data_IF_126981734707
#
_entry.id   IF_126981734707
#
_cell.length_a   1.000
_cell.length_b   1.000
_cell.length_c   1.000
_cell.angle_alpha   90.00
_cell.angle_beta   90.00
_cell.angle_gamma   90.00
#
_symmetry.space_group_name_H-M   'P 1'
#
loop_
_entity.id
_entity.type
_entity.pdbx_description
1 polymer ?
#
# COMPACT_ATOMS: atom_id res chain seq x y z
N UNK A 1 18.44 -9.11 -0.91
CA UNK A 1 16.96 -9.54 -0.84
C UNK A 1 15.96 -8.34 -0.23
N UNK A 2 15.92 -7.52 -1.46
CA UNK A 2 15.30 -6.39 -0.99
C UNK A 2 14.64 -5.76 -2.41
N UNK A 3 15.42 -5.81 -3.68
CA UNK A 3 14.51 -5.11 -4.28
C UNK A 3 12.98 -5.47 -5.19
N UNK A 4 13.13 -7.04 -5.12
CA UNK A 4 12.09 -7.71 -5.31
C UNK A 4 10.65 -7.63 -3.88
N UNK A 5 11.08 -7.38 -2.83
CA UNK A 5 10.14 -7.00 -1.88
C UNK A 5 9.90 -5.55 -1.70
N UNK A 6 10.92 -4.83 -2.02
CA UNK A 6 10.16 -3.59 -2.55
C UNK A 6 9.35 -3.22 -3.32
N UNK A 7 9.89 -3.93 -4.72
CA UNK A 7 9.14 -3.84 -6.17
C UNK A 7 7.20 -4.56 -5.70
N UNK A 8 7.62 -5.27 -4.55
CA UNK A 8 6.09 -5.91 -4.35
C UNK A 8 4.96 -4.73 -3.78
N UNK A 9 6.06 -4.25 -3.03
CA UNK A 9 5.31 -3.63 -2.28
C UNK A 9 4.75 -2.29 -2.96
N UNK A 10 5.37 -1.44 -3.98
CA UNK A 10 5.25 -0.56 -5.05
C UNK A 10 4.31 -0.91 -5.59
N UNK A 11 4.05 -2.24 -5.88
CA UNK A 11 2.75 -2.75 -7.03
C UNK A 11 1.89 -2.64 -6.36
N UNK A 12 1.94 -3.30 -4.97
CA UNK A 12 0.44 -3.41 -4.22
C UNK A 12 0.43 -2.29 -4.04
N UNK A 13 0.85 -1.12 -3.95
CA UNK A 13 0.38 0.22 -3.28
C UNK A 13 -0.50 0.91 -4.75
N UNK A 14 0.39 0.37 -5.83
CA UNK A 14 -0.59 1.31 -6.58
C UNK A 14 -1.20 0.50 -7.21
N UNK A 15 -1.73 -0.98 -7.35
CA UNK A 15 -3.08 -1.49 -7.61
C UNK A 15 -4.27 -1.35 -6.51
N UNK A 16 -4.08 -1.38 -5.63
CA UNK A 16 -4.95 -0.85 -3.83
C UNK A 16 -5.28 1.06 -4.23
N UNK A 17 -3.80 1.62 -4.49
CA UNK A 17 -4.47 3.13 -4.51
C UNK A 17 -5.26 3.62 -5.96
N UNK A 18 -5.02 2.87 -7.05
CA UNK A 18 -5.95 3.16 -7.94
C UNK A 18 -7.07 2.24 -8.47
N UNK A 19 -7.47 1.46 -6.86
CA UNK A 19 -8.41 0.59 -7.88
C UNK A 19 -9.75 0.88 -8.36
N UNK A 20 -10.16 2.19 -7.85
CA UNK A 20 -11.67 3.02 -8.27
C UNK A 20 -10.95 3.27 -9.73
N UNK A 21 -10.47 3.64 -10.31
CA UNK A 21 -9.84 3.98 -12.06
C UNK A 21 -10.08 2.37 -12.54
N UNK A 22 -9.96 1.36 -11.92
CA UNK A 22 -10.28 0.26 -12.71
C UNK A 22 -11.84 0.01 -13.11
N UNK A 23 -12.80 0.78 -12.30
CA UNK A 23 -14.23 0.84 -12.77
C UNK A 23 -14.07 1.67 -13.68
N UNK A 24 -15.37 1.91 -14.11
CA UNK A 24 -16.10 2.94 -15.70
C UNK A 24 -16.90 3.79 -14.43
N UNK A 25 -16.90 5.43 -14.10
CA UNK A 25 -17.75 5.82 -13.67
C UNK A 25 -19.32 6.13 -14.65
N UNK A 26 -20.36 5.67 -13.02
CA UNK A 26 -21.17 6.20 -13.64
C UNK A 26 -21.61 7.63 -14.47
N UNK A 27 -21.09 8.61 -13.87
CA UNK A 27 -21.30 10.07 -14.13
C UNK A 27 -20.03 10.58 -14.87
N UNK A 28 -20.30 11.62 -15.67
CA UNK A 28 -18.72 12.29 -16.05
C UNK A 28 -18.15 12.91 -15.34
N UNK A 29 -16.44 11.92 -15.07
CA UNK A 29 -15.70 12.75 -13.61
C UNK A 29 -15.55 14.15 -13.92
N UNK A 30 -15.26 14.81 -12.43
CA UNK A 30 -14.65 16.19 -12.45
C UNK A 30 -13.40 15.80 -13.12
N UNK A 31 -12.82 16.96 -14.34
CA UNK A 31 -11.91 16.88 -15.36
C UNK A 31 -10.59 17.34 -14.39
N UNK A 32 -10.71 18.33 -13.37
CA UNK A 32 -9.10 18.63 -13.06
C UNK A 32 -8.92 17.37 -11.64
N UNK A 33 -9.84 16.59 -10.90
CA UNK A 33 -9.56 15.89 -9.96
C UNK A 33 -8.67 14.84 -11.06
N UNK A 34 -9.87 14.17 -11.79
CA UNK A 34 -9.08 13.34 -12.75
C UNK A 34 -7.78 13.37 -13.26
N UNK A 35 -7.26 14.79 -13.86
CA UNK A 35 -5.97 14.90 -14.34
C UNK A 35 -5.40 14.90 -13.11
N UNK A 36 -5.44 15.13 -12.54
CA UNK A 36 -4.89 15.20 -10.81
C UNK A 36 -4.00 13.77 -10.50
N UNK A 37 -5.92 13.17 -10.58
CA UNK A 37 -5.13 11.57 -10.28
C UNK A 37 -4.58 10.55 -11.00
N UNK A 38 -4.56 11.30 -12.56
CA UNK A 38 -4.17 10.76 -13.83
C UNK A 38 -2.48 10.79 -13.68
N UNK A 39 -2.04 12.31 -13.52
CA UNK A 39 -1.14 12.38 -12.56
C UNK A 39 -0.04 11.66 -12.21
N UNK A 40 -0.70 11.81 -11.02
CA UNK A 40 0.03 10.33 -10.22
C UNK A 40 -0.27 8.77 -10.24
N UNK A 41 -1.25 8.92 -11.11
CA UNK A 41 -0.65 7.71 -11.57
C UNK A 41 0.49 7.02 -12.67
N UNK A 42 0.34 7.80 -13.25
CA UNK A 42 1.28 8.23 -14.72
C UNK A 42 2.93 8.08 -13.62
N UNK A 43 3.10 9.27 -12.78
CA UNK A 43 4.59 9.13 -11.45
C UNK A 43 4.63 7.50 -11.19
N UNK A 44 3.70 6.55 -10.68
CA UNK A 44 3.81 5.63 -9.78
C UNK A 44 3.65 3.99 -10.96
N UNK A 45 3.10 4.61 -12.22
CA UNK A 45 3.84 3.40 -13.48
C UNK A 45 4.57 3.35 -13.90
N UNK A 46 5.27 4.67 -13.74
CA UNK A 46 6.73 5.14 -13.98
C UNK A 46 7.94 4.33 -13.44
N UNK A 47 7.62 4.38 -12.03
CA UNK A 47 8.38 3.86 -11.02
C UNK A 47 8.36 1.96 -11.33
N UNK A 48 7.55 1.49 -11.92
CA UNK A 48 7.44 0.36 -12.01
C UNK A 48 7.17 -0.26 -13.44
N UNK A 49 7.77 0.66 -14.42
CA UNK A 49 8.53 0.32 -15.67
C UNK A 49 6.69 0.10 -16.44
N UNK A 50 5.62 0.18 -16.06
CA UNK A 50 4.15 0.05 -16.68
C UNK A 50 4.17 1.21 -17.29
N UNK A 51 4.85 0.78 -18.54
CA UNK A 51 4.83 1.82 -19.66
C UNK A 51 3.44 2.41 -20.35
N UNK A 52 2.82 1.08 -20.67
CA UNK A 52 1.59 1.26 -21.57
C UNK A 52 0.67 2.40 -20.30
N UNK A 53 0.64 1.80 -18.70
CA UNK A 53 -0.15 2.41 -18.35
C UNK A 53 0.28 4.16 -17.97
N UNK A 54 1.36 4.47 -17.91
CA UNK A 54 2.00 5.76 -17.80
C UNK A 54 1.53 6.27 -19.26
N UNK A 55 1.43 5.66 -19.89
CA UNK A 55 1.55 7.03 -21.21
C UNK A 55 0.20 6.86 -21.49
N UNK A 56 -0.62 5.85 -20.99
CA UNK A 56 -2.40 6.25 -21.27
C UNK A 56 -3.10 7.09 -20.30
N UNK A 57 -2.32 7.19 -18.60
CA UNK A 57 -2.36 7.99 -17.45
C UNK A 57 -2.05 9.25 -18.55
N UNK A 58 -0.94 9.83 -18.88
CA UNK A 58 -0.54 10.93 -19.63
C UNK A 58 -1.02 11.52 -20.40
N UNK A 59 -2.15 11.11 -21.72
CA UNK A 59 -2.60 11.73 -22.56
C UNK A 59 -4.13 11.50 -21.78
N UNK A 60 -4.91 10.97 -21.01
CA UNK A 60 -5.77 11.34 -20.49
C UNK A 60 -5.64 12.51 -19.59
N UNK A 61 -4.50 12.68 -18.63
CA UNK A 61 -4.43 14.07 -18.00
C UNK A 61 -4.30 15.13 -19.11
N UNK A 62 -3.37 14.74 -20.03
CA UNK A 62 -3.31 15.79 -20.99
C UNK A 62 -4.24 16.82 -21.59
N UNK A 63 -5.39 15.90 -21.77
CA UNK A 63 -6.61 16.01 -22.61
C UNK A 63 -7.82 16.21 -21.35
N UNK A 64 -7.53 16.06 -20.09
CA UNK A 64 -8.65 16.29 -19.15
C UNK A 64 -8.05 18.41 -18.88
N UNK A 65 -6.92 18.29 -18.92
CA UNK A 65 -6.68 19.32 -18.32
C UNK A 65 -6.67 20.61 -19.75
N UNK A 66 -6.93 20.04 -20.79
CA UNK A 66 -7.21 20.90 -22.16
C UNK A 66 -8.55 21.16 -21.80
N UNK A 67 -9.88 20.68 -21.30
CA UNK A 67 -11.19 20.41 -21.47
C UNK A 67 -11.38 19.64 -22.54
N UNK A 68 -10.84 18.74 -23.42
CA UNK A 68 -11.21 17.69 -24.56
C UNK A 68 -11.92 16.81 -23.88
N UNK A 69 -12.45 15.78 -24.54
CA UNK A 69 -12.75 14.29 -24.00
C UNK A 69 -11.82 13.32 -23.94
N UNK A 70 -11.61 12.63 -23.00
CA UNK A 70 -10.54 11.94 -22.32
C UNK A 70 -11.13 10.46 -21.98
N UNK A 71 -12.58 10.45 -22.49
CA UNK A 71 -12.93 9.08 -22.27
C UNK A 71 -12.42 7.99 -22.18
N UNK A 72 -12.00 7.71 -23.61
CA UNK A 72 -11.43 6.77 -24.37
C UNK A 72 -10.07 6.48 -23.15
N UNK A 73 -9.48 7.51 -23.10
CA UNK A 73 -8.05 7.65 -22.50
C UNK A 73 -8.17 6.57 -20.99
N UNK A 74 -9.63 7.54 -20.14
CA UNK A 74 -9.96 6.59 -19.21
C UNK A 74 -10.18 5.32 -19.32
N UNK A 75 -10.90 4.86 -20.27
CA UNK A 75 -11.33 3.59 -20.42
C UNK A 75 -10.30 2.34 -20.81
N UNK A 76 -8.83 2.87 -21.12
CA UNK A 76 -7.94 2.49 -21.69
C UNK A 76 -6.58 2.33 -20.52
N UNK A 77 -6.98 3.57 -19.54
CA UNK A 77 -6.52 3.37 -17.92
C UNK A 77 -6.96 1.88 -17.47
N UNK A 78 -8.56 2.27 -16.92
CA UNK A 78 -9.73 1.19 -16.33
C UNK A 78 -8.82 -0.48 -17.34
N UNK A 79 -8.91 -0.59 -18.43
CA UNK A 79 -8.50 -1.77 -18.96
C UNK A 79 -6.89 -2.07 -18.29
N UNK A 80 -5.99 -1.53 -18.69
CA UNK A 80 -4.73 -2.02 -18.37
C UNK A 80 -4.74 -2.16 -16.57
N UNK A 81 -5.06 -1.34 -16.12
CA UNK A 81 -5.13 -1.49 -14.52
C UNK A 81 -5.61 -2.81 -14.25
N UNK A 82 -7.26 -2.88 -14.62
CA UNK A 82 -7.38 -4.29 -14.51
C UNK A 82 -7.00 -5.63 -14.98
N UNK A 83 -6.07 -5.08 -15.86
CA UNK A 83 -5.16 -6.68 -16.31
C UNK A 83 -3.97 -6.80 -15.68
N UNK A 84 -3.45 -5.50 -15.10
CA UNK A 84 -1.99 -5.40 -13.93
C UNK A 84 -2.42 -5.92 -12.55
N UNK A 85 -3.85 -5.87 -12.13
CA UNK A 85 -4.10 -6.26 -11.39
C UNK A 85 -4.61 -7.67 -11.21
N UNK A 86 -5.44 -8.15 -12.04
CA UNK A 86 -5.40 -9.75 -11.95
C UNK A 86 -4.19 -10.15 -12.48
N UNK A 87 -2.91 -10.12 -12.79
CA UNK A 87 -1.98 -10.78 -13.01
C UNK A 87 -0.63 -10.55 -11.63
N UNK A 88 -1.34 -9.49 -10.96
CA UNK A 88 -0.09 -8.61 -10.11
C UNK A 88 -0.93 -9.20 -8.42
N UNK A 89 -2.13 -9.78 -8.26
CA UNK A 89 -2.79 -10.75 -7.54
C UNK A 89 -2.57 -12.26 -6.86
N UNK A 90 -2.11 -12.86 -7.90
CA UNK A 90 -1.40 -13.78 -7.55
C UNK A 90 -0.55 -13.59 -6.91
N UNK A 91 0.41 -13.09 -7.71
CA UNK A 91 1.99 -13.38 -7.51
C UNK A 91 1.94 -12.59 -6.08
N UNK A 92 1.62 -11.53 -5.93
CA UNK A 92 1.88 -10.69 -4.04
C UNK A 92 1.36 -11.67 -3.23
N UNK A 93 0.06 -12.29 -3.78
CA UNK A 93 -0.53 -13.74 -2.57
C UNK A 93 0.78 -14.36 -2.10
N UNK A 94 1.23 -15.24 -3.39
CA UNK A 94 2.26 -16.18 -2.83
C UNK A 94 3.65 -15.65 -2.76
N UNK A 95 4.17 -14.46 -3.50
CA UNK A 95 5.46 -13.44 -2.45
C UNK A 95 5.19 -13.91 -0.90
N UNK A 96 3.79 -13.05 -0.32
CA UNK A 96 3.70 -13.15 0.95
C UNK A 96 3.82 -14.54 1.37
N UNK A 97 3.21 -15.54 0.84
CA UNK A 97 3.03 -16.79 1.53
C UNK A 97 4.21 -17.02 1.54
N UNK A 98 5.49 -16.87 0.79
CA UNK A 98 6.88 -17.71 1.09
C UNK A 98 7.40 -16.54 1.70
N UNK A 99 7.30 -15.35 1.73
CA UNK A 99 8.00 -14.54 3.04
C UNK A 99 7.58 -14.95 4.20
N UNK A 100 6.32 -15.66 4.66
CA UNK A 100 5.75 -16.08 5.98
C UNK A 100 6.12 -17.62 6.61
N UNK A 101 6.28 -18.12 5.24
CA UNK A 101 6.78 -19.65 5.18
C UNK A 101 8.36 -19.73 5.76
N UNK A 102 9.06 -18.43 5.28
CA UNK A 102 10.57 -18.18 5.10
C UNK A 102 10.99 -17.89 6.70
N UNK A 103 10.25 -17.10 7.39
CA UNK A 103 9.97 -16.74 8.63
C UNK A 103 9.61 -18.17 9.71
N UNK A 104 10.82 -18.48 9.80
CA UNK A 104 10.96 -19.76 10.94
C UNK A 104 9.99 -19.15 12.14
N UNK A 105 8.91 -19.96 11.95
CA UNK A 105 8.65 -19.82 13.86
C UNK A 105 9.02 -19.37 14.80
N UNK A 106 8.98 -18.19 15.09
CA UNK A 106 9.71 -17.16 15.74
C UNK A 106 9.38 -18.07 17.38
N UNK A 107 10.15 -18.40 17.80
CA UNK A 107 10.00 -18.41 19.32
C UNK A 107 9.84 -17.31 20.08
N UNK A 108 8.46 -17.55 20.56
CA UNK A 108 8.06 -15.77 20.99
C UNK A 108 8.77 -14.71 21.64
N UNK A 109 9.22 -14.16 20.78
CA UNK A 109 10.38 -13.52 21.66
C UNK A 109 9.76 -11.90 22.12
N UNK A 110 9.85 -11.89 23.72
CA UNK A 110 9.54 -10.61 24.00
C UNK A 110 9.25 -9.07 23.24
N UNK A 111 8.26 -8.47 22.73
CA UNK A 111 8.09 -7.80 22.53
C UNK A 111 9.77 -6.06 22.62
N UNK A 112 10.50 -5.99 22.18
CA UNK A 112 11.86 -5.57 21.51
C UNK A 112 11.33 -4.06 21.96
N UNK A 113 11.66 -3.51 22.89
CA UNK A 113 11.35 -2.39 23.50
C UNK A 113 12.00 -0.94 22.66
N UNK A 114 12.74 -1.23 21.77
CA UNK A 114 13.70 -0.81 21.21
C UNK A 114 13.16 -0.44 19.39
N UNK A 115 12.69 -1.82 18.96
CA UNK A 115 12.23 -2.07 17.84
C UNK A 115 10.43 -1.40 17.94
N UNK A 116 10.16 -1.50 18.88
CA UNK A 116 9.11 -0.95 19.36
C UNK A 116 9.03 0.91 19.06
N UNK A 117 9.81 1.37 20.11
CA UNK A 117 10.00 2.28 19.57
C UNK A 117 10.37 3.09 18.61
N UNK A 118 10.96 2.81 17.64
CA UNK A 118 11.40 2.97 16.42
C UNK A 118 10.64 2.85 15.28
N UNK A 119 9.57 1.61 15.70
CA UNK A 119 8.11 1.70 14.86
C UNK A 119 7.12 2.75 15.40
N UNK A 120 7.43 3.07 16.51
CA UNK A 120 6.61 4.63 16.97
C UNK A 120 6.91 5.92 16.33
N UNK A 121 8.48 5.97 16.58
CA UNK A 121 9.26 6.97 15.84
C UNK A 121 9.07 6.92 14.01
N UNK A 122 8.37 6.45 13.48
CA UNK A 122 8.41 5.81 12.45
C UNK A 122 7.00 6.21 11.72
N UNK A 123 6.26 5.96 12.95
CA UNK A 123 4.56 6.21 12.69
C UNK A 123 4.49 8.06 13.12
N UNK A 124 5.35 8.28 14.05
CA UNK A 124 4.74 9.78 14.35
C UNK A 124 5.82 11.10 12.92
N UNK A 125 6.88 10.04 12.52
CA UNK A 125 7.39 10.96 11.60
C UNK A 125 6.53 10.97 9.86
N UNK A 126 4.98 10.28 9.94
CA UNK A 126 4.87 9.68 9.31
C UNK A 126 5.37 8.76 7.99
N UNK A 127 6.58 7.98 8.04
CA UNK A 127 7.54 7.56 7.40
C UNK A 127 7.35 6.15 6.77
N UNK A 128 7.06 6.04 5.76
CA UNK A 128 6.96 4.55 5.25
C UNK A 128 7.74 3.76 5.47
N UNK A 129 8.70 3.89 6.51
CA UNK A 129 9.85 2.79 6.88
C UNK A 129 8.72 1.99 8.17
N UNK A 130 7.52 2.41 8.83
CA UNK A 130 7.06 2.01 9.53
C UNK A 130 6.25 0.53 8.89
N UNK A 131 5.70 0.74 8.14
CA UNK A 131 5.35 -0.48 7.39
C UNK A 131 6.46 -1.43 7.51
N UNK A 132 7.63 -1.10 7.05
CA UNK A 132 9.07 -1.86 7.50
C UNK A 132 9.08 -2.24 8.93
N UNK A 133 8.95 -1.51 9.28
CA UNK A 133 9.24 -1.77 10.96
C UNK A 133 8.14 -2.72 11.70
N UNK A 134 6.96 -2.56 10.81
CA UNK A 134 5.38 -3.14 11.53
C UNK A 134 5.65 -5.11 11.27
N UNK A 135 5.95 -5.51 9.81
CA UNK A 135 6.18 -6.47 9.38
C UNK A 135 6.97 -7.48 10.36
N UNK A 136 8.17 -7.10 10.68
CA UNK A 136 8.47 -8.23 11.73
C UNK A 136 8.64 -8.08 13.58
N UNK A 137 7.58 -7.30 13.63
CA UNK A 137 7.33 -7.07 14.98
C UNK A 137 5.59 -7.98 15.04
N UNK A 138 4.83 -8.00 13.89
CA UNK A 138 3.45 -8.26 13.90
C UNK A 138 2.91 -9.87 14.95
N UNK A 139 3.84 -10.61 15.12
CA UNK A 139 4.12 -11.94 15.88
C UNK A 139 3.24 -11.43 17.37
N UNK A 140 4.64 -10.37 17.68
CA UNK A 140 5.23 -10.05 19.06
C UNK A 140 3.72 -8.98 19.55
N UNK A 141 3.38 -7.94 18.49
CA UNK A 141 2.47 -7.03 18.28
C UNK A 141 0.95 -7.81 18.78
N UNK A 142 1.00 -9.22 17.91
CA UNK A 142 -0.20 -10.04 18.10
C UNK A 142 -0.60 -9.82 19.81
N UNK A 143 0.41 -10.82 20.21
CA UNK A 143 0.73 -11.46 21.45
C UNK A 143 0.00 -10.36 22.61
N UNK A 144 0.88 -9.02 22.20
CA UNK A 144 0.89 -7.81 23.44
C UNK A 144 -0.88 -7.52 23.06
N UNK A 145 -1.09 -6.87 22.25
CA UNK A 145 -2.68 -5.96 21.78
C UNK A 145 -3.38 -7.40 21.36
N UNK A 146 -3.65 -9.03 21.68
CA UNK A 146 -4.58 -9.72 20.96
C UNK A 146 -4.92 -9.84 19.29
N UNK A 147 -5.54 -10.37 18.95
CA UNK A 147 -5.79 -10.71 17.49
C UNK A 147 -6.95 -9.50 17.11
N UNK A 148 -7.51 -8.65 17.86
CA UNK A 148 -8.64 -8.08 17.47
C UNK A 148 -7.67 -6.13 17.60
N UNK A 149 -7.00 -6.43 18.34
CA UNK A 149 -6.31 -5.66 18.50
C UNK A 149 -4.73 -4.90 17.33
N UNK A 150 -4.42 -5.95 17.41
CA UNK A 150 -3.49 -6.66 15.86
C UNK A 150 -4.35 -6.17 15.20
N UNK A 151 -5.29 -6.76 14.52
CA UNK A 151 -6.20 -6.71 13.26
C UNK A 151 -6.28 -4.99 12.83
N UNK A 152 -6.68 -4.32 13.66
CA UNK A 152 -7.37 -2.61 14.17
C UNK A 152 -5.89 -2.09 13.41
N UNK A 153 -4.72 -2.25 14.03
CA UNK A 153 -3.43 -1.81 14.22
C UNK A 153 -2.69 -2.14 12.85
N UNK A 154 -3.03 -2.93 11.95
CA UNK A 154 -2.73 -3.43 10.66
C UNK A 154 -3.42 -3.05 9.88
N UNK A 155 -4.63 -2.70 9.91
CA UNK A 155 -5.61 -1.97 8.94
C UNK A 155 -5.34 -0.42 9.08
N UNK A 156 -5.03 0.36 10.23
CA UNK A 156 -4.25 1.54 10.39
C UNK A 156 -2.79 1.46 9.83
N UNK A 157 -2.22 0.79 10.06
CA UNK A 157 -0.90 0.94 9.22
C UNK A 157 -0.51 1.00 7.55
N UNK A 158 -1.50 -0.25 7.00
CA UNK A 158 -2.44 -0.22 5.93
C UNK A 158 -2.88 0.69 4.95
N UNK A 159 -3.76 1.39 5.43
CA UNK A 159 -4.43 2.75 4.94
C UNK A 159 -3.85 4.45 5.70
N UNK A 160 -2.17 3.57 5.87
CA UNK A 160 -1.20 5.05 6.29
C UNK A 160 -2.13 5.62 7.25
N UNK A 161 -2.82 5.20 8.18
CA UNK A 161 -3.61 6.42 9.08
C UNK A 161 -2.97 6.10 10.57
N UNK A 162 -1.57 7.06 10.37
CA UNK A 162 -0.51 6.90 11.49
C UNK A 162 -0.80 7.51 12.80
N UNK A 163 -1.86 8.31 12.84
CA UNK A 163 -2.64 8.39 13.94
C UNK A 163 -3.38 7.04 15.08
N UNK A 164 -3.86 7.24 13.83
CA UNK A 164 -5.18 5.81 14.96
C UNK A 164 -3.94 4.38 14.67
N UNK A 165 -2.87 4.19 13.51
CA UNK A 165 -1.81 3.55 14.50
C UNK A 165 -1.35 3.46 15.95
N UNK A 166 -0.94 4.98 15.62
CA UNK A 166 0.07 5.20 16.79
C UNK A 166 -0.61 5.18 18.25
N UNK A 167 -2.17 5.38 18.26
CA UNK A 167 -3.45 4.90 19.11
C UNK A 167 -3.41 3.54 19.97
N UNK A 168 -3.29 2.96 18.52
CA UNK A 168 -3.67 1.39 18.74
C UNK A 168 -2.33 0.59 19.33
N UNK A 169 -1.34 0.94 18.94
CA UNK A 169 0.29 0.48 19.88
C UNK A 169 0.07 0.39 21.34
N UNK A 170 0.40 -1.11 22.07
CA UNK A 170 0.71 -0.95 23.14
C UNK A 170 1.68 -0.01 23.63
N UNK A 171 1.42 0.49 24.95
CA UNK A 171 2.50 0.82 26.02
C UNK A 171 4.08 0.35 25.64
N UNK A 172 5.48 0.98 25.75
CA UNK A 172 6.66 0.46 25.51
C UNK A 172 7.24 -0.07 27.22
N UNK A 173 5.80 -0.94 28.00
CA UNK A 173 6.29 -1.73 28.72
C UNK A 173 4.91 -2.01 29.34
N UNK A 174 5.17 -3.28 29.54
CA UNK A 174 4.40 -4.25 30.58
C UNK A 174 4.98 -5.40 30.95
N UNK A 175 5.46 -5.62 31.95
CA UNK A 175 6.18 -7.04 32.06
C UNK A 175 4.86 -8.27 31.84
N UNK A 176 5.43 -9.35 31.45
CA UNK A 176 4.98 -10.72 31.57
C UNK A 176 4.39 -10.94 33.52
N UNK A 177 3.05 -10.98 33.20
CA UNK A 177 2.76 -11.29 34.64
C UNK A 177 1.85 -12.59 34.47
#
# INVERSE_FOLDING_TARGET
MGDVDFFARLLERLVDEFADLAAVPAEPPDATETAARLHKLGGGAGLLAAVPLRDAARRGETQARAGADFSAELAEVARLLTALTAQARPWLKDHRGAQQAAAEPAVQAPLDAAALQGLRQALHAQDLAALDLFEPLAPALRAACGEAGFARLREAVTRLDFATALGALPPSGAPAS
#
